data_IF_336530345447
#
_entry.id   IF_336530345447
#
_cell.length_a   1.000
_cell.length_b   1.000
_cell.length_c   1.000
_cell.angle_alpha   90.00
_cell.angle_beta   90.00
_cell.angle_gamma   90.00
#
_symmetry.space_group_name_H-M   'P 1'
#
loop_
_entity.id
_entity.type
_entity.pdbx_description
1 polymer ?
#
# COMPACT_ATOMS: atom_id res chain seq x y z
N UNK A 1 1.97 -1.30 5.82
CA UNK A 1 2.58 -2.28 4.57
C UNK A 1 2.10 -3.92 4.52
N UNK A 2 2.45 -4.16 3.87
CA UNK A 2 1.88 -5.86 3.56
C UNK A 2 2.64 -7.06 3.04
N UNK A 3 2.37 -8.25 3.90
CA UNK A 3 3.72 -9.04 3.68
C UNK A 3 2.54 -10.54 3.25
N UNK A 4 2.68 -11.20 2.24
CA UNK A 4 2.10 -11.85 1.68
C UNK A 4 0.62 -11.96 1.45
N UNK A 5 0.53 -10.67 1.09
CA UNK A 5 -1.29 -10.35 0.76
C UNK A 5 -1.71 -10.70 1.80
N UNK A 6 -1.45 -10.16 3.03
CA UNK A 6 -1.90 -9.34 4.17
C UNK A 6 -1.10 -8.42 4.69
N UNK A 7 -2.13 -7.61 5.22
CA UNK A 7 -1.40 -6.33 6.26
C UNK A 7 -1.16 -6.44 6.94
N UNK A 8 -0.44 -6.02 8.03
CA UNK A 8 0.77 -6.06 9.03
C UNK A 8 -0.26 -6.13 10.21
N UNK A 9 -0.32 -7.40 10.88
CA UNK A 9 -1.19 -7.59 11.93
C UNK A 9 -1.07 -6.23 13.17
N UNK A 10 0.17 -5.35 13.59
CA UNK A 10 0.34 -3.67 14.09
C UNK A 10 -0.76 -2.76 13.38
N UNK A 11 -0.30 -2.66 12.02
CA UNK A 11 -1.13 -1.86 11.23
C UNK A 11 -3.16 -2.45 11.34
N UNK A 12 -3.60 -2.72 11.65
CA UNK A 12 -4.87 -3.52 11.83
C UNK A 12 -5.20 -3.13 12.71
N UNK A 13 -4.36 -4.07 14.25
CA UNK A 13 -4.61 -3.29 15.20
C UNK A 13 -4.82 -2.39 15.45
N UNK A 14 -4.16 -1.31 15.02
CA UNK A 14 -3.80 0.88 15.14
C UNK A 14 -5.26 1.12 14.52
N UNK A 15 -6.30 -0.15 13.40
CA UNK A 15 -7.25 0.39 12.51
C UNK A 15 -8.15 0.15 13.42
N UNK A 16 -8.48 -0.93 14.10
CA UNK A 16 -9.57 -1.64 15.13
C UNK A 16 -9.43 -0.82 16.13
N UNK A 17 -8.36 -0.23 17.05
CA UNK A 17 -8.43 0.48 18.57
C UNK A 17 -9.12 1.62 17.85
N UNK A 18 -8.35 2.32 16.63
CA UNK A 18 -8.53 4.07 16.77
C UNK A 18 -9.72 3.99 15.79
N UNK A 19 -10.43 3.13 15.24
CA UNK A 19 -11.54 3.10 13.93
C UNK A 19 -12.88 4.60 14.66
N UNK A 20 -13.16 4.74 16.03
CA UNK A 20 -14.00 5.73 16.09
C UNK A 20 -13.60 6.93 15.42
N UNK A 21 -11.84 7.32 15.91
CA UNK A 21 -11.52 8.67 15.84
C UNK A 21 -10.84 8.55 14.63
N UNK A 22 -10.68 7.80 13.43
CA UNK A 22 -10.37 7.92 12.28
C UNK A 22 -11.61 8.03 11.49
N UNK A 23 -13.02 7.65 11.88
CA UNK A 23 -14.21 7.83 11.14
C UNK A 23 -14.53 9.41 11.20
N UNK A 24 -14.00 9.97 12.21
CA UNK A 24 -14.21 11.33 12.16
C UNK A 24 -13.57 12.25 11.73
N UNK A 25 -12.95 11.86 11.13
CA UNK A 25 -11.30 12.80 10.13
C UNK A 25 -11.41 12.43 8.63
N UNK A 26 -10.81 13.05 7.75
CA UNK A 26 -10.65 12.64 6.79
C UNK A 26 -8.99 11.89 6.25
N UNK A 27 -9.33 10.72 7.12
CA UNK A 27 -8.40 9.09 6.65
C UNK A 27 -8.09 9.00 5.68
N UNK A 28 -6.91 8.92 5.45
CA UNK A 28 -6.30 8.68 4.55
C UNK A 28 -5.20 7.16 4.24
N UNK A 29 -5.17 6.88 3.53
CA UNK A 29 -4.48 5.84 3.41
C UNK A 29 -3.45 5.43 2.30
N UNK A 30 -2.05 4.68 2.27
CA UNK A 30 -1.42 4.05 1.35
C UNK A 30 -0.94 2.70 1.42
N UNK A 31 -0.40 2.02 -0.02
CA UNK A 31 0.25 0.63 0.60
C UNK A 31 1.37 0.88 -0.51
N UNK A 32 2.20 -0.04 -0.39
CA UNK A 32 3.51 0.04 -1.44
C UNK A 32 3.67 -1.95 -1.08
N UNK A 33 3.25 -2.40 -2.55
CA UNK A 33 3.32 -3.78 -3.17
C UNK A 33 4.21 -4.08 -4.21
N UNK A 34 4.57 -5.04 -3.49
CA UNK A 34 5.52 -5.77 -4.80
C UNK A 34 4.61 -6.28 -5.57
N UNK A 35 3.76 -7.03 -6.18
CA UNK A 35 2.47 -7.28 -6.97
C UNK A 35 2.08 -6.16 -7.98
N UNK A 36 2.16 -4.56 -7.70
CA UNK A 36 2.10 -3.50 -8.40
C UNK A 36 3.35 -3.53 -9.29
N UNK A 37 4.08 -4.54 -9.47
CA UNK A 37 5.12 -3.89 -9.93
C UNK A 37 4.74 -4.78 -11.79
N UNK A 38 3.75 -5.16 -11.45
CA UNK A 38 3.25 -5.66 -12.56
C UNK A 38 2.30 -4.60 -13.21
N UNK A 39 2.46 -4.20 -14.01
CA UNK A 39 1.29 -2.72 -15.05
C UNK A 39 0.01 -3.55 -15.30
N UNK A 40 -0.45 -4.47 -14.86
CA UNK A 40 -1.91 -5.36 -15.13
C UNK A 40 -2.97 -4.34 -14.22
N UNK A 41 -4.22 -5.01 -14.59
CA UNK A 41 -5.64 -4.49 -13.91
C UNK A 41 -5.65 -5.91 -12.77
N UNK A 42 -5.30 -7.01 -12.91
CA UNK A 42 -5.43 -7.98 -11.48
C UNK A 42 -4.87 -7.35 -10.80
N UNK A 43 -3.23 -7.05 -11.18
CA UNK A 43 -2.40 -6.69 -9.72
C UNK A 43 -2.75 -5.92 -9.34
N UNK A 44 -3.26 -4.35 -9.83
CA UNK A 44 -4.40 -3.48 -9.18
C UNK A 44 -5.48 -4.11 -8.25
N UNK A 45 -6.54 -4.95 -8.62
CA UNK A 45 -7.50 -5.48 -8.14
C UNK A 45 -6.49 -6.52 -7.12
N UNK A 46 -6.15 -7.40 -6.89
CA UNK A 46 -4.89 -8.04 -5.92
C UNK A 46 -5.19 -7.21 -4.49
N UNK A 47 -4.07 -6.01 -4.87
CA UNK A 47 -3.61 -5.44 -4.16
C UNK A 47 -4.56 -4.43 -3.59
N UNK A 48 -5.52 -4.09 -4.23
CA UNK A 48 -6.30 -3.02 -3.57
C UNK A 48 -7.61 -4.05 -2.44
N UNK A 49 -8.09 -5.52 -2.99
CA UNK A 49 -8.62 -6.47 -2.04
C UNK A 49 -7.99 -6.57 -0.99
N UNK A 50 -6.61 -6.21 -0.59
CA UNK A 50 -5.46 -6.48 0.33
C UNK A 50 -6.07 -5.02 1.70
N UNK A 51 -6.88 -4.21 0.83
CA UNK A 51 -7.57 -3.13 1.96
C UNK A 51 -8.62 -3.46 2.58
N UNK A 52 -9.34 -4.68 1.58
CA UNK A 52 -11.06 -4.74 2.17
C UNK A 52 -11.06 -5.17 3.97
N UNK A 53 -10.07 -5.45 4.62
CA UNK A 53 -9.92 -5.76 5.71
C UNK A 53 -10.11 -4.22 6.79
N UNK A 54 -9.65 -3.23 5.95
CA UNK A 54 -9.26 -1.80 6.84
C UNK A 54 -10.67 -1.38 6.91
N UNK A 55 -11.45 -1.14 4.89
CA UNK A 55 -12.94 -0.99 5.04
C UNK A 55 -13.77 -1.49 5.68
N UNK A 56 -13.61 -2.59 6.00
CA UNK A 56 -14.44 -3.14 7.07
C UNK A 56 -14.66 -2.01 8.54
N UNK A 57 -13.68 -1.78 8.52
CA UNK A 57 -13.63 -0.35 9.74
C UNK A 57 -13.94 0.99 9.65
N UNK A 58 -13.19 1.29 8.72
CA UNK A 58 -13.11 2.57 7.73
C UNK A 58 -13.06 2.91 7.01
N UNK A 59 -13.70 3.45 6.50
CA UNK A 59 -13.92 3.72 4.61
C UNK A 59 -12.70 4.61 4.70
N UNK A 60 -11.37 4.82 3.62
CA UNK A 60 -10.37 6.08 3.60
C UNK A 60 -11.35 6.85 2.70
N UNK A 61 -10.95 8.16 2.78
CA UNK A 61 -11.45 9.54 1.92
C UNK A 61 -10.53 8.83 0.37
N UNK A 62 -9.16 9.07 0.72
CA UNK A 62 -8.25 8.83 -0.81
C UNK A 62 -7.25 7.20 -0.02
N UNK A 63 -7.33 6.49 -1.39
CA UNK A 63 -6.32 5.24 -1.26
C UNK A 63 -5.01 5.55 -2.62
N UNK A 64 -4.20 5.15 -1.37
CA UNK A 64 -3.00 5.59 -2.80
C UNK A 64 -2.23 3.58 -2.90
N UNK A 65 -2.26 2.98 -3.82
CA UNK A 65 -1.49 2.02 -4.55
C UNK A 65 -0.13 1.64 -5.16
N UNK A 66 0.51 1.98 -4.38
CA UNK A 66 1.96 2.46 -5.38
C UNK A 66 2.91 0.90 -5.85
N UNK A 67 3.02 0.82 -6.42
CA UNK A 67 5.02 -0.23 -6.78
C UNK A 67 5.73 0.47 -5.62
N UNK A 68 6.86 0.03 -5.30
CA UNK A 68 7.66 -0.17 -4.36
C UNK A 68 9.60 0.24 -5.47
N UNK A 69 10.42 0.52 -4.19
CA UNK A 69 11.86 -0.09 -4.61
C UNK A 69 11.82 -1.68 -4.49
N UNK A 70 12.88 -2.47 -5.70
CA UNK A 70 12.90 -4.09 -5.59
C UNK A 70 14.55 -4.12 -5.25
N UNK A 71 15.45 -3.56 -4.16
CA UNK A 71 16.41 -3.67 -3.56
C UNK A 71 17.02 -4.98 -2.79
N UNK A 72 17.54 -5.95 -3.51
CA UNK A 72 17.56 -7.22 -3.59
C UNK A 72 18.69 -7.50 -1.90
N UNK A 73 19.54 -6.20 -1.91
CA UNK A 73 20.79 -6.01 -0.83
C UNK A 73 19.71 -5.77 0.69
N UNK A 74 18.64 -5.23 0.67
CA UNK A 74 17.67 -5.53 2.14
C UNK A 74 17.09 -6.30 2.35
N UNK A 75 16.92 -7.10 1.56
CA UNK A 75 16.37 -8.66 1.39
C UNK A 75 17.48 -9.48 2.75
N UNK A 76 16.46 -10.42 3.20
CA UNK A 76 16.70 -12.16 3.97
C UNK A 76 17.76 -12.76 3.06
N UNK A 77 18.06 -13.89 3.05
CA UNK A 77 18.59 -14.58 1.94
C UNK A 77 17.38 -15.78 1.14
N UNK A 78 16.52 -15.80 2.35
CA UNK A 78 15.12 -16.74 1.54
C UNK A 78 14.18 -15.72 0.47
N UNK A 79 14.20 -14.28 1.19
CA UNK A 79 13.26 -13.93 0.16
C UNK A 79 14.30 -13.08 -0.82
N UNK A 80 15.56 -13.05 -1.35
CA UNK A 80 16.29 -13.28 -2.27
C UNK A 80 16.33 -13.88 -3.23
N UNK A 81 16.09 -15.53 -2.34
CA UNK A 81 15.65 -16.81 -3.48
C UNK A 81 14.79 -16.86 -4.36
N UNK A 82 13.52 -16.46 -3.53
CA UNK A 82 11.97 -16.32 -3.87
C UNK A 82 11.98 -15.44 -5.37
N UNK A 83 12.26 -13.84 -4.64
CA UNK A 83 12.74 -13.35 -6.00
C UNK A 83 13.02 -13.32 -7.21
N UNK A 84 14.63 -14.22 -6.98
CA UNK A 84 14.90 -14.94 -8.25
C UNK A 84 14.20 -16.09 -9.05
N UNK A 85 13.99 -17.03 -8.04
CA UNK A 85 12.80 -18.17 -8.78
C UNK A 85 11.95 -17.30 -9.66
N UNK A 86 11.64 -16.21 -9.17
CA UNK A 86 9.94 -15.20 -10.12
C UNK A 86 10.50 -14.82 -11.18
N UNK A 87 12.03 -14.70 -11.33
CA UNK A 87 12.88 -13.95 -12.67
C UNK A 87 12.61 -12.18 -12.21
N UNK A 88 12.50 -11.83 -10.55
CA UNK A 88 12.07 -10.63 -10.44
C UNK A 88 13.24 -9.33 -11.03
N UNK A 89 12.99 -8.27 -11.65
CA UNK A 89 14.05 -7.48 -11.88
C UNK A 89 13.89 -6.42 -10.74
N UNK A 90 15.40 -6.38 -10.66
CA UNK A 90 16.02 -5.17 -9.32
C UNK A 90 15.65 -3.70 -9.90
N UNK A 91 15.13 -3.04 -9.36
CA UNK A 91 14.72 -1.37 -10.19
C UNK A 91 13.71 -0.98 -9.03
N UNK A 92 13.71 0.41 -9.28
CA UNK A 92 12.74 2.09 -8.95
C UNK A 92 11.71 1.79 -9.89
N UNK A 93 10.28 1.17 -9.34
CA UNK A 93 9.07 0.89 -9.52
C UNK A 93 7.94 2.09 -9.17
N UNK A 94 8.93 3.10 -8.66
CA UNK A 94 7.79 4.21 -8.34
C UNK A 94 7.24 5.00 -9.22
N UNK A 95 6.30 5.14 -9.27
CA UNK A 95 5.33 6.50 -10.17
C UNK A 95 5.52 7.35 -9.40
N UNK A 96 6.45 8.26 -9.15
CA UNK A 96 6.59 9.57 -8.67
C UNK A 96 5.57 10.60 -9.21
N UNK A 97 4.92 11.18 -10.57
CA UNK A 97 4.04 11.60 -10.71
C UNK A 97 2.96 11.04 -10.09
N UNK A 98 2.30 9.72 -10.09
CA UNK A 98 1.21 9.27 -8.84
C UNK A 98 0.89 9.58 -7.63
N UNK A 99 2.27 9.35 -7.27
CA UNK A 99 2.64 9.71 -5.43
C UNK A 99 2.47 11.54 -5.55
N UNK A 100 2.87 12.03 -6.30
CA UNK A 100 3.04 13.36 -6.23
C UNK A 100 1.21 13.39 -6.17
N UNK A 101 0.44 13.49 -7.58
CA UNK A 101 -0.53 13.75 -7.44
C UNK A 101 -1.73 13.35 -6.43
N UNK A 102 -1.34 11.63 -5.87
CA UNK A 102 -2.69 11.39 -4.49
C UNK A 102 -1.59 12.54 -3.68
N UNK A 103 -0.64 12.57 -3.59
CA UNK A 103 -0.69 13.43 -2.17
C UNK A 103 -1.13 14.83 -2.13
N UNK A 104 -1.27 15.20 -3.24
CA UNK A 104 -2.07 16.54 -3.50
C UNK A 104 -3.48 16.65 -3.15
N UNK A 105 -3.84 15.29 -3.57
CA UNK A 105 -5.36 15.36 -3.54
C UNK A 105 -5.54 15.24 -2.05
N UNK A 106 -4.62 14.16 -1.02
CA UNK A 106 -4.75 14.35 0.47
C UNK A 106 -4.61 15.67 1.18
N UNK A 107 -3.74 16.69 0.59
CA UNK A 107 -3.93 18.16 1.12
C UNK A 107 -5.02 18.94 0.82
N UNK A 108 -5.21 19.04 -0.25
CA UNK A 108 -6.27 19.43 -0.35
C UNK A 108 -8.01 18.92 0.38
N UNK A 109 -7.53 17.71 0.72
CA UNK A 109 -8.89 17.38 2.17
C UNK A 109 -8.33 17.53 3.31
N UNK A 110 -7.06 18.30 3.98
CA UNK A 110 -7.18 18.70 4.83
C UNK A 110 -7.53 20.15 5.27
N UNK A 111 -7.57 20.94 4.05
CA UNK A 111 -7.63 22.04 3.96
C UNK A 111 -9.19 22.47 4.57
N UNK A 112 -10.40 22.02 4.26
CA UNK A 112 -11.55 21.88 4.42
C UNK A 112 -12.29 21.96 5.97
N UNK A 113 -10.81 21.57 7.18
CA UNK A 113 -11.46 22.00 8.28
C UNK A 113 -10.97 23.19 9.12
#
# INVERSE_FOLDING_TARGET
>A
AIRYGKLLPEAMAFIESNKEALQQKSFNLFVVCFTLTFPDEESTRIVSGYLDPVRAYVEPAHEGLFAGVIDFSKLKWREQMLLRFLRVRRGDFRDWPAIEAWAAEVGDSSSGL
#
